data_IF_478451954734
#
_entry.id   IF_478451954734
#
_cell.length_a   1.000
_cell.length_b   1.000
_cell.length_c   1.000
_cell.angle_alpha   90.00
_cell.angle_beta   90.00
_cell.angle_gamma   90.00
#
_symmetry.space_group_name_H-M   'P 1'
#
loop_
_entity.id
_entity.type
_entity.pdbx_description
1 polymer ?
#
# COMPACT_ATOMS: atom_id res chain seq x y z
N UNK A 1 -27.85 12.09 19.93
CA UNK A 1 -27.68 11.86 18.74
C UNK A 1 -26.14 12.26 18.56
N UNK A 2 -25.60 12.65 19.01
CA UNK A 2 -24.16 13.62 18.23
C UNK A 2 -22.85 12.56 18.34
N UNK A 3 -23.11 11.55 19.51
CA UNK A 3 -22.37 10.40 19.85
C UNK A 3 -22.39 9.10 18.68
N UNK A 4 -24.27 8.58 18.12
CA UNK A 4 -24.07 8.03 17.41
C UNK A 4 -23.88 8.53 15.95
N UNK A 5 -23.52 9.25 15.24
CA UNK A 5 -22.88 9.67 14.43
C UNK A 5 -21.58 9.90 14.33
N UNK A 6 -21.03 10.55 15.47
CA UNK A 6 -19.66 10.72 15.87
C UNK A 6 -19.02 8.94 15.48
N UNK A 7 -19.88 8.08 16.45
CA UNK A 7 -19.63 6.71 16.71
C UNK A 7 -19.67 5.74 14.84
N UNK A 8 -20.59 6.49 13.72
CA UNK A 8 -20.25 6.00 12.68
C UNK A 8 -19.11 6.38 11.80
N UNK A 9 -18.94 7.80 11.57
CA UNK A 9 -17.79 8.49 11.17
C UNK A 9 -16.40 7.44 11.38
N UNK A 10 -16.44 7.49 13.04
CA UNK A 10 -15.11 6.64 13.29
C UNK A 10 -15.40 4.76 12.53
N UNK A 11 -16.48 4.53 12.73
CA UNK A 11 -16.25 3.12 12.46
C UNK A 11 -16.06 3.06 10.48
N UNK A 12 -16.86 4.36 9.84
CA UNK A 12 -16.36 4.32 8.44
C UNK A 12 -15.21 4.57 8.16
N UNK A 13 -14.45 5.54 8.74
CA UNK A 13 -12.95 6.22 8.76
C UNK A 13 -12.07 4.57 9.09
N UNK A 14 -12.06 4.12 9.94
CA UNK A 14 -11.31 2.37 10.84
C UNK A 14 -12.11 1.45 9.38
N UNK A 15 -13.19 1.13 9.14
CA UNK A 15 -13.23 0.21 7.98
C UNK A 15 -12.83 0.82 6.93
N UNK A 16 -12.04 2.21 5.87
CA UNK A 16 -11.53 2.52 5.50
C UNK A 16 -10.06 2.53 5.60
N UNK A 17 -9.62 2.53 6.56
CA UNK A 17 -8.30 2.73 6.89
C UNK A 17 -7.57 0.75 6.91
N UNK A 18 -8.58 0.11 7.93
CA UNK A 18 -8.86 -1.77 7.35
C UNK A 18 -8.29 -1.91 5.81
N UNK A 19 -9.23 -2.11 4.72
CA UNK A 19 -8.92 -1.75 3.18
C UNK A 19 -7.56 -1.31 3.03
N UNK A 20 -7.76 -0.18 3.14
CA UNK A 20 -6.20 0.44 2.49
C UNK A 20 -4.81 -0.50 3.08
N UNK A 21 -4.80 -0.59 4.56
CA UNK A 21 -3.81 -1.61 5.14
C UNK A 21 -3.66 -3.18 4.29
N UNK A 22 -4.97 -3.68 4.19
CA UNK A 22 -5.11 -4.61 3.31
C UNK A 22 -4.31 -4.70 1.76
N UNK A 23 -4.34 -3.65 1.37
CA UNK A 23 -4.00 -3.61 -0.15
C UNK A 23 -2.13 -2.69 -0.32
N UNK A 24 -1.78 -1.87 1.37
CA UNK A 24 -0.53 -2.02 1.47
C UNK A 24 0.19 -3.05 1.56
N UNK A 25 -0.60 -4.15 2.08
CA UNK A 25 0.05 -5.67 2.63
C UNK A 25 0.35 -6.48 1.17
N UNK A 26 -0.96 -6.56 0.27
CA UNK A 26 -0.40 -7.13 -1.09
C UNK A 26 0.57 -6.28 -1.67
N UNK A 27 1.06 -5.15 -2.01
CA UNK A 27 2.14 -3.97 -2.36
C UNK A 27 3.17 -4.60 -1.73
N UNK A 28 3.42 -4.85 -0.75
CA UNK A 28 4.45 -4.94 -0.02
C UNK A 28 5.09 -6.85 -0.23
N UNK A 29 4.32 -7.44 -0.07
CA UNK A 29 4.14 -8.85 -0.43
C UNK A 29 5.04 -8.65 -1.76
N UNK A 30 4.60 -8.10 -2.86
CA UNK A 30 4.93 -8.07 -4.05
C UNK A 30 6.54 -7.74 -4.07
N UNK A 31 6.56 -6.60 -3.79
CA UNK A 31 7.66 -5.81 -3.40
C UNK A 31 8.89 -6.81 -2.72
N UNK A 32 8.22 -7.59 -1.64
CA UNK A 32 9.44 -8.90 -1.29
C UNK A 32 9.90 -10.03 -2.30
N UNK A 33 8.71 -10.27 -2.94
CA UNK A 33 8.87 -11.76 -4.13
C UNK A 33 9.74 -11.23 -5.17
N UNK A 34 9.77 -9.73 -5.41
CA UNK A 34 10.83 -9.25 -5.96
C UNK A 34 12.35 -9.46 -5.88
N UNK A 35 11.95 -8.41 -4.42
CA UNK A 35 13.18 -8.90 -3.45
C UNK A 35 13.87 -10.06 -3.77
N UNK A 36 13.44 -11.39 -3.69
CA UNK A 36 13.73 -12.82 -3.27
C UNK A 36 14.14 -13.27 -4.76
N UNK A 37 13.74 -12.95 -5.66
CA UNK A 37 13.98 -13.15 -7.24
C UNK A 37 15.00 -12.39 -7.30
N UNK A 38 15.32 -11.35 -7.07
CA UNK A 38 16.77 -10.61 -7.48
C UNK A 38 17.20 -11.44 -6.70
N UNK A 39 17.75 -12.11 -5.36
CA UNK A 39 19.25 -13.13 -5.09
C UNK A 39 19.43 -13.98 -5.53
N UNK A 40 18.01 -14.83 -5.89
CA UNK A 40 18.45 -16.38 -6.42
C UNK A 40 19.03 -16.26 -7.82
N UNK A 41 19.44 -15.16 -8.73
CA UNK A 41 19.61 -14.93 -10.17
C UNK A 41 20.62 -14.23 -10.66
N UNK A 42 21.36 -14.79 -11.95
CA UNK A 42 22.17 -13.70 -12.32
C UNK A 42 21.53 -13.05 -13.39
N UNK A 43 21.37 -11.67 -12.73
CA UNK A 43 20.61 -10.64 -13.56
C UNK A 43 21.10 -9.62 -14.57
N UNK A 44 20.79 -9.55 -15.66
CA UNK A 44 21.27 -8.05 -16.80
C UNK A 44 21.05 -7.02 -16.16
N UNK A 45 21.89 -6.13 -16.30
CA UNK A 45 21.41 -4.49 -16.16
C UNK A 45 19.87 -4.10 -16.72
N UNK A 46 19.95 -4.49 -17.62
CA UNK A 46 18.33 -4.12 -18.38
C UNK A 46 17.24 -4.58 -17.38
N UNK A 47 17.40 -6.18 -16.78
CA UNK A 47 16.20 -6.49 -15.77
C UNK A 47 16.69 -5.73 -14.55
N UNK A 48 17.57 -5.81 -13.85
CA UNK A 48 18.02 -4.88 -12.97
C UNK A 48 17.29 -3.40 -13.08
N UNK A 49 17.22 -2.68 -13.79
CA UNK A 49 16.56 -1.30 -14.23
C UNK A 49 14.57 -1.34 -14.02
N UNK A 50 14.32 -2.55 -15.12
CA UNK A 50 12.95 -2.72 -14.92
C UNK A 50 12.86 -3.45 -13.86
N UNK A 51 13.42 -3.87 -12.71
CA UNK A 51 12.68 -4.59 -11.15
C UNK A 51 12.71 -3.19 -10.35
N UNK A 52 14.29 -2.68 -10.47
CA UNK A 52 13.79 -1.02 -10.06
C UNK A 52 12.87 0.03 -9.93
N UNK A 53 12.38 -0.16 -11.43
CA UNK A 53 11.24 0.62 -11.71
C UNK A 53 9.92 0.18 -11.05
N UNK A 54 9.86 -0.98 -11.45
CA UNK A 54 8.67 -1.74 -10.45
C UNK A 54 8.65 -1.73 -8.91
N UNK A 55 9.57 -1.20 -8.40
CA UNK A 55 9.91 -1.09 -6.57
C UNK A 55 9.62 0.07 -6.50
N UNK A 56 9.92 0.70 -6.97
CA UNK A 56 9.68 2.60 -7.13
C UNK A 56 8.06 2.77 -7.43
N UNK A 57 7.37 1.97 -8.49
CA UNK A 57 5.95 1.98 -8.77
C UNK A 57 5.07 1.74 -7.65
N UNK A 58 5.34 0.44 -6.63
CA UNK A 58 4.57 -0.05 -5.77
C UNK A 58 5.08 0.70 -4.47
N UNK A 59 6.47 1.43 -4.10
CA UNK A 59 6.84 2.55 -3.06
C UNK A 59 5.48 3.54 -3.14
N UNK A 60 5.17 4.31 -4.61
CA UNK A 60 4.59 5.24 -4.94
C UNK A 60 3.44 5.01 -4.36
N UNK A 61 2.69 3.44 -5.11
CA UNK A 61 1.62 3.72 -4.57
C UNK A 61 0.98 2.98 -2.91
N UNK A 62 2.26 1.82 -2.22
CA UNK A 62 2.05 2.20 -0.56
C UNK A 62 1.89 3.59 -0.19
N UNK A 63 2.66 4.31 -0.33
CA UNK A 63 3.10 5.49 0.10
C UNK A 63 1.63 6.63 -0.01
N UNK A 64 0.77 6.35 -1.53
CA UNK A 64 -0.46 7.30 -1.68
C UNK A 64 -1.36 6.51 -1.05
N UNK A 65 -1.53 5.25 -0.68
CA UNK A 65 -2.28 4.79 -0.16
C UNK A 65 -2.42 5.08 1.34
N UNK A 66 -1.75 4.90 1.69
CA UNK A 66 -0.86 5.49 3.39
C UNK A 66 -1.75 6.77 3.47
N UNK A 67 -1.23 7.74 3.05
CA UNK A 67 -1.54 9.04 2.84
C UNK A 67 -3.26 9.27 2.79
N UNK A 68 -3.84 8.76 1.50
CA UNK A 68 -5.36 9.01 1.47
C UNK A 68 -6.22 8.21 2.58
N UNK A 69 -5.96 7.13 2.92
CA UNK A 69 -6.68 6.55 4.04
C UNK A 69 -6.21 7.03 5.79
N UNK A 70 -5.57 7.72 5.45
CA UNK A 70 -5.24 8.33 6.99
C UNK A 70 -6.12 9.79 6.80
N UNK A 71 -6.44 10.33 5.80
CA UNK A 71 -6.66 11.81 5.43
C UNK A 71 -8.35 11.25 5.07
N UNK A 72 -9.24 10.30 5.14
CA UNK A 72 -10.49 10.09 4.40
C UNK A 72 -11.07 10.86 5.26
N UNK A 73 -12.06 11.45 5.13
CA UNK A 73 -12.67 12.71 6.09
C UNK A 73 -14.28 11.79 5.15
N UNK A 74 -15.49 11.49 6.21
CA UNK A 74 -16.98 11.23 5.81
C UNK A 74 -17.57 12.22 6.32
N UNK A 75 -18.27 12.25 5.16
CA UNK A 75 -19.25 13.77 4.99
C UNK A 75 -20.77 13.13 5.48
#
# INVERSE_FOLDING_TARGET
>A
MENKNQCKQWLAWINNRLKALDEIEGKLRQMRELAEQMQEGNFSRQQLAAVNQQFKLLEQEVNQLDEQSRNFITH
#
